data_IF_803632567610
#
_entry.id   IF_803632567610
#
_cell.length_a   1.000
_cell.length_b   1.000
_cell.length_c   1.000
_cell.angle_alpha   90.00
_cell.angle_beta   90.00
_cell.angle_gamma   90.00
#
_symmetry.space_group_name_H-M   'P 1'
#
loop_
_entity.id
_entity.type
_entity.pdbx_description
1 polymer ?
#
# COMPACT_ATOMS: atom_id res chain seq x y z
N UNK A 1 18.02 0.46 -58.42
CA UNK A 1 18.37 0.31 -57.12
C UNK A 1 18.05 -0.92 -56.40
N UNK A 2 18.62 -2.40 -55.50
CA UNK A 2 17.70 -3.17 -55.15
C UNK A 2 16.84 -2.87 -54.15
N UNK A 3 16.15 -3.85 -53.56
CA UNK A 3 15.22 -3.87 -52.47
C UNK A 3 15.29 -3.69 -51.35
N UNK A 4 14.98 -2.67 -50.30
CA UNK A 4 15.25 -2.44 -48.80
C UNK A 4 14.76 -4.05 -47.75
N UNK A 5 15.72 -4.78 -47.21
CA UNK A 5 15.34 -6.04 -46.76
C UNK A 5 14.35 -6.34 -45.88
N UNK A 6 13.20 -7.06 -46.32
CA UNK A 6 12.40 -7.53 -45.75
C UNK A 6 12.75 -8.68 -44.33
N UNK A 7 13.49 -8.35 -43.46
CA UNK A 7 13.97 -9.01 -42.18
C UNK A 7 12.64 -10.57 -42.22
N UNK A 8 12.94 -12.21 -42.28
CA UNK A 8 12.28 -12.98 -41.78
C UNK A 8 11.91 -12.71 -40.38
N UNK A 9 11.23 -12.92 -39.94
CA UNK A 9 10.38 -12.72 -38.55
C UNK A 9 11.52 -13.82 -37.59
N UNK A 10 11.22 -15.18 -37.40
CA UNK A 10 12.21 -15.70 -36.77
C UNK A 10 13.22 -15.62 -36.79
N UNK A 11 13.92 -14.70 -37.72
CA UNK A 11 15.90 -14.42 -37.48
C UNK A 11 15.85 -13.05 -36.73
N UNK A 12 14.95 -12.34 -36.48
CA UNK A 12 14.83 -11.29 -35.37
C UNK A 12 14.58 -12.23 -34.33
N UNK A 13 13.55 -12.82 -34.44
CA UNK A 13 13.57 -13.59 -32.69
C UNK A 13 14.97 -14.31 -32.34
N UNK A 14 15.45 -14.96 -32.79
CA UNK A 14 16.81 -15.65 -32.75
C UNK A 14 17.57 -14.53 -32.13
N UNK A 15 17.91 -13.44 -33.07
CA UNK A 15 19.03 -12.51 -32.59
C UNK A 15 18.90 -11.76 -31.16
N UNK A 16 17.43 -11.58 -31.46
CA UNK A 16 17.01 -10.59 -29.63
C UNK A 16 17.38 -11.97 -28.49
N UNK A 17 16.99 -13.05 -28.64
CA UNK A 17 17.07 -14.04 -27.86
C UNK A 17 18.81 -13.67 -27.62
N UNK A 18 19.70 -14.26 -28.51
CA UNK A 18 20.85 -14.13 -28.01
C UNK A 18 20.96 -12.82 -27.41
N UNK A 19 20.91 -12.13 -27.20
CA UNK A 19 20.83 -10.68 -26.52
C UNK A 19 20.29 -10.94 -25.19
N UNK A 20 19.22 -11.01 -24.66
CA UNK A 20 18.68 -11.67 -23.63
C UNK A 20 19.23 -12.47 -22.60
N UNK A 21 19.97 -13.68 -23.65
CA UNK A 21 20.49 -15.09 -22.78
C UNK A 21 22.01 -14.26 -22.39
N UNK A 22 22.37 -13.74 -23.81
CA UNK A 22 24.02 -13.24 -23.43
C UNK A 22 24.36 -12.29 -22.47
N UNK A 23 23.35 -11.43 -21.84
CA UNK A 23 23.82 -10.81 -20.75
C UNK A 23 23.47 -11.67 -19.09
N UNK A 24 23.44 -12.56 -19.25
CA UNK A 24 24.50 -13.55 -18.39
C UNK A 24 25.42 -12.48 -17.86
N UNK A 25 25.79 -12.30 -16.51
CA UNK A 25 24.18 -12.58 -15.07
C UNK A 25 25.33 -14.33 -14.48
N UNK A 26 25.38 -14.98 -15.30
CA UNK A 26 26.43 -16.23 -15.43
C UNK A 26 27.95 -15.67 -15.10
N UNK A 27 27.77 -14.70 -15.61
CA UNK A 27 28.89 -13.73 -15.49
C UNK A 27 28.68 -13.29 -14.32
N UNK A 28 29.43 -13.21 -13.42
CA UNK A 28 29.79 -12.43 -12.26
C UNK A 28 28.89 -12.49 -11.04
N UNK A 29 27.72 -12.84 -10.95
CA UNK A 29 27.16 -13.45 -9.48
C UNK A 29 28.01 -14.74 -9.24
N UNK A 30 28.28 -15.39 -9.92
CA UNK A 30 29.22 -16.65 -10.46
C UNK A 30 30.52 -16.72 -10.29
N UNK A 31 31.08 -15.73 -10.03
CA UNK A 31 32.60 -15.09 -9.95
C UNK A 31 32.66 -14.42 -8.50
N UNK A 32 31.57 -13.68 -7.75
CA UNK A 32 31.26 -13.61 -6.24
C UNK A 32 31.29 -14.42 -5.39
N UNK A 33 30.69 -15.88 -6.04
CA UNK A 33 30.47 -17.09 -5.06
C UNK A 33 31.73 -17.85 -5.12
N UNK A 34 32.92 -17.50 -6.15
CA UNK A 34 33.82 -18.56 -6.21
C UNK A 34 34.97 -17.44 -5.47
N UNK A 35 34.59 -15.95 -4.48
CA UNK A 35 35.58 -15.49 -4.08
C UNK A 35 35.77 -15.54 -2.61
N UNK A 36 37.14 -15.59 -1.79
CA UNK A 36 37.25 -16.49 -1.19
C UNK A 36 37.40 -15.52 0.31
N UNK A 37 38.63 -15.40 0.73
CA UNK A 37 39.53 -14.99 1.65
C UNK A 37 38.78 -15.71 3.39
N UNK A 38 39.52 -15.10 4.58
CA UNK A 38 39.40 -15.35 6.15
C UNK A 38 38.84 -13.98 6.57
N UNK A 39 37.84 -14.25 6.02
CA UNK A 39 36.50 -12.81 6.34
C UNK A 39 36.80 -13.10 8.14
N UNK A 40 36.75 -11.81 8.85
CA UNK A 40 37.12 -11.10 10.26
C UNK A 40 37.62 -12.24 11.19
N UNK A 41 36.59 -13.47 11.29
CA UNK A 41 36.63 -14.43 12.38
C UNK A 41 37.86 -15.50 11.79
N UNK A 42 38.84 -15.96 11.95
CA UNK A 42 39.65 -16.32 12.58
C UNK A 42 39.15 -16.80 13.81
N UNK A 43 39.82 -17.52 15.09
CA UNK A 43 40.98 -18.20 14.81
C UNK A 43 40.31 -19.04 13.62
N UNK A 44 39.82 -19.52 13.21
CA UNK A 44 38.81 -19.83 11.90
C UNK A 44 39.85 -20.16 10.25
N UNK A 45 39.33 -20.53 9.59
CA UNK A 45 39.94 -20.94 8.43
C UNK A 45 39.43 -19.96 7.15
N UNK A 46 40.53 -20.22 5.87
CA UNK A 46 39.57 -19.03 4.93
C UNK A 46 38.06 -19.46 4.57
N UNK A 47 36.85 -18.58 4.85
CA UNK A 47 35.55 -18.88 4.05
C UNK A 47 35.58 -18.47 2.75
N UNK A 48 33.99 -17.89 2.62
CA UNK A 48 33.62 -18.02 0.94
C UNK A 48 33.18 -16.48 1.33
N UNK A 49 33.42 -15.62 0.08
CA UNK A 49 32.63 -14.59 -0.12
C UNK A 49 31.25 -14.71 -0.08
N UNK A 50 30.60 -14.62 1.23
CA UNK A 50 28.90 -15.05 1.43
C UNK A 50 28.58 -13.48 2.31
N UNK A 51 27.76 -13.28 1.30
CA UNK A 51 26.63 -12.51 1.45
C UNK A 51 25.51 -12.32 0.65
N UNK A 52 23.82 -12.22 1.70
CA UNK A 52 22.77 -12.10 0.73
C UNK A 52 22.65 -10.80 -0.04
N UNK A 53 23.25 -10.05 0.01
CA UNK A 53 22.97 -9.42 -0.29
C UNK A 53 23.71 -9.51 -1.82
N UNK A 54 24.75 -9.43 -1.54
CA UNK A 54 25.31 -9.34 -3.24
C UNK A 54 25.58 -10.78 -4.44
N UNK A 55 24.66 -11.57 -3.84
CA UNK A 55 24.68 -12.86 -4.44
C UNK A 55 23.11 -12.58 -5.12
N UNK A 56 22.25 -11.28 -4.85
CA UNK A 56 20.66 -11.28 -5.22
C UNK A 56 20.75 -10.10 -4.32
N UNK A 57 21.27 -8.50 -5.04
CA UNK A 57 21.95 -7.48 -4.05
C UNK A 57 21.15 -7.17 -2.68
N UNK A 58 21.98 -6.72 -1.57
CA UNK A 58 21.03 -7.17 0.36
C UNK A 58 19.74 -6.75 0.80
N UNK A 59 19.28 -5.69 0.02
CA UNK A 59 19.41 -4.50 0.54
C UNK A 59 19.93 -4.16 2.25
N UNK A 60 20.68 -2.89 2.17
CA UNK A 60 21.34 -2.40 3.55
C UNK A 60 20.59 -2.41 4.86
N UNK A 61 19.55 -3.31 5.23
CA UNK A 61 18.92 -3.25 6.13
C UNK A 61 19.49 -2.80 7.76
N UNK A 62 19.54 -1.23 7.34
CA UNK A 62 19.76 -0.91 8.68
C UNK A 62 19.26 -1.79 9.81
N UNK A 63 20.16 -1.63 11.28
CA UNK A 63 19.44 -2.96 11.85
C UNK A 63 18.30 -2.10 12.30
N UNK A 64 17.26 -2.46 12.35
CA UNK A 64 15.65 -2.60 12.93
C UNK A 64 15.64 -3.02 13.43
N UNK A 65 14.36 -2.89 14.48
CA UNK A 65 13.63 -3.82 15.43
C UNK A 65 12.36 -4.54 15.16
N UNK A 66 12.00 -5.83 14.67
CA UNK A 66 10.77 -6.50 13.99
C UNK A 66 9.76 -5.74 14.66
N UNK A 67 9.97 -5.71 15.71
CA UNK A 67 8.58 -4.90 16.43
C UNK A 67 7.96 -3.11 16.18
N UNK A 68 9.09 -2.67 15.41
CA UNK A 68 8.58 -1.61 14.87
C UNK A 68 7.06 -1.43 13.97
N UNK A 69 7.17 -2.93 12.95
CA UNK A 69 5.80 -3.20 12.29
C UNK A 69 4.60 -3.48 13.20
N UNK A 70 5.04 -3.76 14.13
CA UNK A 70 3.72 -4.54 14.91
C UNK A 70 2.60 -3.29 15.59
N UNK A 71 2.85 -1.82 15.82
CA UNK A 71 2.11 -1.03 15.39
C UNK A 71 1.23 -0.64 14.59
N UNK A 72 1.47 -0.91 13.12
CA UNK A 72 0.99 -0.60 11.79
C UNK A 72 -0.27 -1.92 11.52
N UNK A 73 0.57 -3.19 11.49
CA UNK A 73 -0.89 -4.12 12.01
C UNK A 73 -1.37 -4.36 12.75
N UNK A 74 -1.55 -3.96 13.88
CA UNK A 74 -2.53 -3.88 14.83
C UNK A 74 -3.45 -2.12 14.44
N UNK A 75 -2.94 -1.49 13.78
CA UNK A 75 -3.92 -0.59 12.99
C UNK A 75 -4.83 -0.55 12.05
N UNK A 76 -3.74 -1.11 11.17
CA UNK A 76 -4.79 -1.85 9.69
C UNK A 76 -5.34 -3.03 10.17
N UNK A 77 -5.42 -3.97 11.04
CA UNK A 77 -6.58 -5.19 11.67
C UNK A 77 -7.69 -3.93 12.44
N UNK A 78 -7.56 -3.12 13.19
CA UNK A 78 -8.36 -2.20 13.47
C UNK A 78 -8.94 -1.75 12.92
N UNK A 79 -8.65 -1.09 12.01
CA UNK A 79 -8.92 -0.15 10.76
C UNK A 79 -10.07 -0.72 10.09
N UNK A 80 -9.52 -2.18 9.24
CA UNK A 80 -10.52 -3.37 8.67
C UNK A 80 -11.30 -3.47 9.29
N UNK A 81 -11.61 -4.14 10.95
CA UNK A 81 -12.52 -4.61 11.51
C UNK A 81 -13.36 -3.19 11.69
N UNK A 82 -12.87 -2.18 12.14
CA UNK A 82 -13.84 -1.18 12.35
C UNK A 82 -14.74 -0.42 11.13
N UNK A 83 -13.86 -1.22 9.78
CA UNK A 83 -14.56 -0.83 8.48
C UNK A 83 -15.77 -2.18 7.97
N UNK A 84 -15.11 -3.25 8.15
CA UNK A 84 -16.44 -4.19 8.21
C UNK A 84 -18.23 -4.02 9.20
N UNK A 85 -17.76 -3.27 10.33
CA UNK A 85 -18.55 -3.35 11.25
C UNK A 85 -19.52 -1.97 10.72
N UNK A 86 -18.73 -0.71 9.87
CA UNK A 86 -19.05 0.04 9.41
C UNK A 86 -20.38 -0.23 8.17
N UNK A 87 -19.79 -0.91 7.55
CA UNK A 87 -20.28 -1.70 5.99
C UNK A 87 -21.48 -2.40 6.13
N UNK A 88 -21.50 -2.99 7.49
CA UNK A 88 -22.79 -3.59 8.15
C UNK A 88 -24.03 -2.61 8.34
N UNK A 89 -23.79 -1.28 8.48
CA UNK A 89 -24.41 -0.44 8.89
C UNK A 89 -24.54 0.88 8.05
N UNK A 90 -24.21 0.97 6.63
CA UNK A 90 -24.67 1.71 5.61
C UNK A 90 -24.59 1.10 4.34
N UNK A 91 -24.59 1.81 3.30
CA UNK A 91 -24.84 0.97 1.79
C UNK A 91 -22.78 0.73 1.29
N UNK A 92 -22.52 0.05 0.56
CA UNK A 92 -21.65 -0.47 0.23
C UNK A 92 -20.71 0.64 -1.16
N UNK A 93 -22.01 1.20 -1.63
CA UNK A 93 -21.23 2.80 -2.72
C UNK A 93 -20.82 3.39 -1.63
N UNK A 94 -21.29 3.62 -0.43
CA UNK A 94 -20.97 4.84 0.26
C UNK A 94 -19.49 4.26 1.31
N UNK A 95 -19.49 2.87 1.86
CA UNK A 95 -18.84 2.62 2.36
C UNK A 95 -16.72 2.62 1.12
N UNK A 96 -17.65 2.28 0.38
CA UNK A 96 -16.51 2.95 -1.33
C UNK A 96 -16.11 4.12 -1.11
N UNK A 97 -17.12 5.56 -1.35
CA UNK A 97 -16.69 6.47 -1.49
C UNK A 97 -16.26 7.31 -0.13
N UNK A 98 -16.45 7.42 1.31
CA UNK A 98 -16.24 7.39 2.20
C UNK A 98 -14.66 6.92 2.55
N UNK A 99 -14.41 5.83 2.24
CA UNK A 99 -12.79 5.63 2.01
C UNK A 99 -11.91 6.90 1.44
N UNK A 100 -12.49 7.75 1.02
CA UNK A 100 -11.75 8.52 -0.02
C UNK A 100 -11.68 9.84 1.06
N UNK A 101 -11.74 9.87 2.15
CA UNK A 101 -11.05 10.41 3.12
C UNK A 101 -9.88 10.16 3.77
N UNK A 102 -9.34 9.00 3.89
CA UNK A 102 -8.21 8.94 4.23
C UNK A 102 -7.10 9.58 3.61
N UNK A 103 -7.14 10.37 2.36
CA UNK A 103 -6.26 11.17 1.47
C UNK A 103 -6.17 12.69 2.63
N UNK A 104 -6.97 12.96 2.88
CA UNK A 104 -7.18 14.35 4.14
C UNK A 104 -6.35 13.57 5.42
N UNK A 105 -6.80 12.97 6.00
CA UNK A 105 -5.95 12.46 7.40
C UNK A 105 -4.54 12.47 6.87
N UNK A 106 -4.12 11.34 5.92
CA UNK A 106 -3.02 11.04 5.86
C UNK A 106 -1.80 12.48 5.00
N UNK A 107 -2.51 13.17 4.45
CA UNK A 107 -1.95 14.51 4.18
C UNK A 107 -1.68 15.62 5.35
N UNK A 108 -2.41 15.34 5.92
CA UNK A 108 -2.02 16.39 7.62
C UNK A 108 -1.25 15.50 8.34
N UNK A 109 -0.99 14.20 8.56
CA UNK A 109 -0.71 13.10 9.44
C UNK A 109 0.72 13.33 8.37
N UNK A 110 1.36 13.65 7.14
CA UNK A 110 2.43 13.72 6.56
C UNK A 110 2.68 15.02 6.75
N UNK A 111 2.36 15.82 7.47
CA UNK A 111 3.05 17.30 7.65
C UNK A 111 3.40 16.60 9.05
N UNK A 112 2.50 16.74 10.29
CA UNK A 112 2.77 16.28 11.33
C UNK A 112 4.04 15.05 12.17
N UNK A 113 3.95 14.31 11.07
CA UNK A 113 4.99 13.01 11.51
C UNK A 113 6.24 12.88 10.54
N UNK A 114 6.02 13.50 9.37
CA UNK A 114 7.38 13.46 8.12
C UNK A 114 7.46 14.76 7.91
N UNK A 115 7.03 15.71 8.15
CA UNK A 115 7.88 17.18 8.10
C UNK A 115 7.22 18.30 6.54
N UNK A 116 6.77 16.96 5.76
CA UNK A 116 6.15 17.66 4.51
C UNK A 116 5.24 18.96 4.45
N UNK A 117 5.79 20.09 3.50
CA UNK A 117 5.27 21.11 3.71
C UNK A 117 3.93 21.28 2.40
N UNK A 118 2.41 21.24 2.29
CA UNK A 118 1.54 21.34 1.91
C UNK A 118 1.33 22.51 0.87
N UNK A 119 1.97 22.70 -0.51
CA UNK A 119 1.27 23.89 -1.24
C UNK A 119 0.03 24.38 -1.22
N UNK A 120 -0.35 25.38 -1.09
CA UNK A 120 -1.82 26.10 -1.10
C UNK A 120 -2.78 25.59 -1.98
N UNK A 121 -2.49 25.13 -3.24
CA UNK A 121 -3.23 24.43 -4.59
C UNK A 121 -3.81 22.99 -4.05
N UNK A 122 -2.76 22.61 -2.96
CA UNK A 122 -2.66 21.22 -2.14
C UNK A 122 -4.26 20.80 -1.25
N UNK A 123 -3.99 22.57 -0.12
CA UNK A 123 -5.18 22.88 0.42
C UNK A 123 -6.60 22.79 -0.20
N UNK A 124 -6.30 23.60 -1.37
CA UNK A 124 -7.64 23.66 -1.97
C UNK A 124 -8.34 22.41 -2.85
N UNK A 125 -7.60 21.53 -2.84
CA UNK A 125 -7.49 20.03 -3.28
C UNK A 125 -8.64 19.04 -2.29
N UNK A 126 -7.39 19.43 -0.84
CA UNK A 126 -8.39 18.76 0.29
C UNK A 126 -9.52 19.04 0.58
N UNK A 127 -9.86 20.68 0.43
CA UNK A 127 -11.20 21.24 1.03
C UNK A 127 -12.30 20.80 -0.29
N UNK A 128 -11.46 20.48 -1.27
CA UNK A 128 -12.66 20.09 -2.66
C UNK A 128 -12.58 18.38 -2.32
N UNK A 129 -11.94 17.48 -1.76
CA UNK A 129 -12.07 16.11 -1.23
C UNK A 129 -13.10 16.57 0.05
N UNK A 130 -13.18 17.15 0.79
CA UNK A 130 -13.90 17.33 1.87
C UNK A 130 -15.56 17.71 1.57
N UNK A 131 -15.62 18.53 0.56
CA UNK A 131 -17.24 19.09 0.47
C UNK A 131 -17.57 17.34 -0.42
N UNK A 132 -17.22 16.68 -1.06
CA UNK A 132 -16.85 15.74 -2.03
C UNK A 132 -18.17 14.32 -0.36
N UNK A 133 -17.12 14.51 -0.06
CA UNK A 133 -17.06 13.51 1.70
C UNK A 133 -18.93 14.09 1.84
N UNK A 134 -18.95 15.42 2.37
CA UNK A 134 -19.83 16.01 2.58
C UNK A 134 -21.41 15.39 1.77
N UNK A 135 -21.21 15.57 0.72
CA UNK A 135 -22.59 15.43 -0.15
C UNK A 135 -22.27 13.91 -0.64
N UNK A 136 -21.35 13.01 -0.24
CA UNK A 136 -21.93 11.44 -0.22
C UNK A 136 -22.62 11.72 1.25
N UNK A 137 -22.12 11.45 2.05
CA UNK A 137 -23.00 10.94 3.52
C UNK A 137 -23.99 12.10 3.57
N UNK A 138 -24.45 13.22 3.05
CA UNK A 138 -25.79 13.82 2.76
C UNK A 138 -26.56 12.65 2.02
N UNK A 139 -26.35 12.34 0.84
CA UNK A 139 -27.07 11.48 -0.21
C UNK A 139 -28.01 10.04 0.54
N UNK A 140 -27.25 9.89 1.46
CA UNK A 140 -27.39 8.61 2.08
C UNK A 140 -28.76 8.51 3.16
N UNK A 141 -28.59 9.84 4.03
CA UNK A 141 -29.32 10.13 4.56
C UNK A 141 -30.49 10.93 4.01
N UNK A 142 -30.80 11.16 2.89
CA UNK A 142 -31.90 11.55 2.20
C UNK A 142 -32.67 10.45 1.63
N UNK A 143 -32.05 9.65 1.06
CA UNK A 143 -32.96 8.42 0.43
C UNK A 143 -33.46 7.56 1.45
N UNK A 144 -33.01 7.30 2.83
CA UNK A 144 -34.23 6.74 3.97
C UNK A 144 -34.71 7.62 4.85
N UNK A 145 -34.71 8.95 4.43
CA UNK A 145 -35.48 10.16 4.65
C UNK A 145 -36.97 10.10 3.88
N UNK A 146 -36.68 9.81 2.38
CA UNK A 146 -37.56 9.12 1.60
C UNK A 146 -38.59 8.22 1.62
N UNK A 147 -37.67 7.70 2.22
CA UNK A 147 -38.27 6.04 2.01
C UNK A 147 -38.80 5.51 3.60
N UNK A 148 -40.39 5.85 3.68
CA UNK A 148 -40.81 6.00 5.01
C UNK A 148 -40.71 5.42 6.28
N UNK A 149 -40.79 5.96 7.42
CA UNK A 149 -40.56 6.19 8.89
C UNK A 149 -39.88 4.79 9.33
N UNK A 150 -38.31 4.85 9.47
CA UNK A 150 -37.91 4.37 10.97
C UNK A 150 -36.47 5.56 10.82
N UNK A 151 -37.08 6.27 12.50
CA UNK A 151 -35.57 7.04 12.57
C UNK A 151 -34.37 5.86 13.41
N UNK A 152 -34.21 4.33 13.61
CA UNK A 152 -33.80 3.71 14.04
C UNK A 152 -32.35 3.63 12.92
N UNK A 153 -32.85 3.42 11.45
CA UNK A 153 -31.73 3.23 10.13
C UNK A 153 -31.28 4.61 10.07
N UNK A 154 -31.78 5.48 10.53
CA UNK A 154 -30.91 6.40 9.87
C UNK A 154 -30.05 6.96 10.87
N UNK A 155 -30.10 6.60 11.95
CA UNK A 155 -29.37 6.78 13.09
C UNK A 155 -28.12 5.64 13.12
N UNK A 156 -28.41 4.41 12.62
CA UNK A 156 -27.84 3.35 11.76
C UNK A 156 -26.79 3.60 11.08
N UNK A 157 -26.89 4.16 9.55
CA UNK A 157 -26.74 4.37 8.55
C UNK A 157 -25.35 5.66 9.23
N UNK A 158 -25.73 6.65 9.74
CA UNK A 158 -25.08 7.96 10.16
C UNK A 158 -23.55 7.66 11.33
N UNK A 159 -23.95 6.74 12.05
CA UNK A 159 -22.90 5.84 12.66
C UNK A 159 -22.32 4.77 11.94
N UNK A 160 -22.79 4.44 10.94
CA UNK A 160 -21.81 3.24 10.04
C UNK A 160 -20.67 4.54 9.37
N UNK A 161 -21.20 5.74 8.34
CA UNK A 161 -20.85 6.86 8.03
C UNK A 161 -19.50 7.23 8.56
N UNK A 162 -19.77 7.42 10.00
CA UNK A 162 -18.96 8.08 10.88
C UNK A 162 -17.63 6.97 11.35
N UNK A 163 -18.45 5.80 11.28
CA UNK A 163 -17.58 4.71 12.18
C UNK A 163 -16.42 4.51 11.18
N UNK A 164 -16.53 4.50 9.97
CA UNK A 164 -15.92 4.61 8.34
C UNK A 164 -14.58 5.80 8.21
N UNK A 165 -15.45 7.07 8.78
CA UNK A 165 -14.45 7.57 8.70
C UNK A 165 -13.42 8.30 9.68
N UNK A 166 -13.70 7.30 11.22
CA UNK A 166 -12.98 7.38 12.43
C UNK A 166 -12.05 6.11 11.92
N UNK A 167 -12.17 4.70 10.80
CA UNK A 167 -11.12 3.99 10.45
C UNK A 167 -10.07 4.57 9.89
N UNK A 168 -10.74 5.82 9.07
CA UNK A 168 -9.70 6.09 8.02
C UNK A 168 -8.23 6.79 8.77
N UNK A 169 -9.36 7.53 9.91
CA UNK A 169 -7.58 8.06 10.54
C UNK A 169 -7.11 7.19 11.35
N UNK A 170 -7.67 5.77 11.71
CA UNK A 170 -6.58 5.06 11.89
C UNK A 170 -5.57 4.83 10.53
N UNK A 171 -6.40 4.18 9.30
CA UNK A 171 -5.62 3.49 8.09
C UNK A 171 -4.46 4.95 7.70
N UNK A 172 -4.90 5.93 7.84
CA UNK A 172 -3.90 7.54 7.88
C UNK A 172 -2.92 7.28 8.38
N UNK A 173 -3.16 6.61 10.06
CA UNK A 173 -1.95 6.87 10.79
C UNK A 173 -1.26 5.54 10.73
N UNK A 174 -1.58 4.51 10.17
CA UNK A 174 -0.80 2.99 9.92
C UNK A 174 0.08 3.74 8.58
N UNK A 175 -0.71 4.30 7.27
CA UNK A 175 0.06 4.93 6.33
C UNK A 175 1.45 5.33 6.24
N UNK A 176 1.29 6.39 7.25
CA UNK A 176 1.88 7.54 7.81
C UNK A 176 3.07 6.90 8.42
N UNK A 177 2.50 6.37 9.22
CA UNK A 177 3.99 5.46 10.31
C UNK A 177 4.51 4.37 9.68
N UNK A 178 4.20 3.81 8.57
CA UNK A 178 4.34 2.75 7.05
C UNK A 178 5.66 3.39 6.81
N UNK A 179 5.27 4.52 6.06
CA UNK A 179 6.30 5.27 5.02
C UNK A 179 7.06 5.99 5.88
N UNK A 180 7.11 6.55 6.92
CA UNK A 180 8.09 6.78 8.18
C UNK A 180 9.41 5.83 7.98
N UNK A 181 8.69 4.70 8.76
CA UNK A 181 9.60 3.83 8.85
C UNK A 181 10.33 2.86 7.46
N UNK A 182 9.12 2.81 7.29
CA UNK A 182 9.73 1.79 5.73
C UNK A 182 11.37 2.97 5.18
N UNK A 183 11.00 4.17 5.01
CA UNK A 183 12.02 5.36 4.54
C UNK A 183 13.50 5.53 5.20
N UNK A 184 12.69 5.34 6.55
CA UNK A 184 13.87 5.63 7.04
C UNK A 184 14.61 4.22 7.88
N UNK A 185 14.70 3.17 7.58
CA UNK A 185 15.43 2.06 7.68
C UNK A 185 15.71 0.86 6.63
N UNK A 186 15.51 1.94 5.10
CA UNK A 186 15.27 1.37 3.87
C UNK A 186 14.60 0.15 3.89
N UNK A 187 13.57 -0.29 4.44
CA UNK A 187 13.06 -1.63 4.27
C UNK A 187 12.69 -2.17 3.11
N UNK A 188 12.97 -3.38 2.90
CA UNK A 188 12.38 -4.14 2.00
C UNK A 188 11.00 -4.18 1.78
N UNK A 189 10.01 -3.69 0.89
CA UNK A 189 8.34 -3.75 0.81
C UNK A 189 8.50 -4.93 0.87
N UNK A 190 8.71 -6.35 0.54
CA UNK A 190 7.79 -7.47 0.64
C UNK A 190 8.78 -7.75 2.71
N UNK A 191 9.47 -7.66 3.46
CA UNK A 191 9.51 -7.98 4.51
C UNK A 191 8.91 -7.07 5.10
N UNK A 192 8.31 -5.67 4.93
CA UNK A 192 7.35 -5.05 5.72
C UNK A 192 6.02 -5.62 6.01
N UNK A 193 5.31 -5.85 4.50
CA UNK A 193 4.47 -6.72 4.48
C UNK A 193 4.71 -8.04 5.19
N UNK A 194 5.86 -8.84 4.83
CA UNK A 194 6.18 -10.03 5.91
C UNK A 194 5.96 -9.85 7.43
N UNK A 195 6.30 -8.84 7.84
CA UNK A 195 6.44 -8.94 9.24
C UNK A 195 5.20 -8.40 9.48
N UNK A 196 4.53 -7.19 8.95
CA UNK A 196 3.17 -6.88 9.55
C UNK A 196 1.90 -7.96 9.22
N UNK A 197 2.32 -8.89 7.73
CA UNK A 197 1.07 -10.10 8.06
C UNK A 197 1.22 -11.27 8.93
N UNK A 198 2.76 -11.44 9.19
CA UNK A 198 3.15 -12.24 10.89
C UNK A 198 2.82 -11.80 11.79
N UNK A 199 2.49 -10.68 12.24
CA UNK A 199 2.31 -9.85 13.06
C UNK A 199 0.67 -9.63 13.37
N UNK A 200 0.14 -9.68 12.48
CA UNK A 200 -1.61 -9.65 11.92
C UNK A 200 -1.97 -11.23 12.58
N UNK A 201 -1.35 -12.16 11.41
CA UNK A 201 -1.92 -13.33 12.44
C UNK A 201 -1.20 -14.21 13.52
N UNK A 202 -0.13 -13.62 14.67
CA UNK A 202 -0.37 -13.62 15.62
C UNK A 202 -1.19 -13.56 16.37
N UNK A 203 -1.68 -11.57 16.68
CA UNK A 203 -2.74 -11.06 17.13
C UNK A 203 -3.98 -11.37 16.81
N UNK A 204 -4.39 -11.46 15.13
CA UNK A 204 -6.20 -12.13 15.05
C UNK A 204 -5.95 -13.77 15.68
N UNK A 205 -5.15 -14.69 15.60
CA UNK A 205 -5.22 -15.51 16.16
C UNK A 205 -5.39 -16.15 17.73
N UNK A 206 -4.37 -15.11 18.47
CA UNK A 206 -5.13 -15.11 20.06
C UNK A 206 -6.05 -14.67 20.02
N UNK A 207 -6.72 -13.72 19.70
CA UNK A 207 -8.55 -12.95 19.36
C UNK A 207 -9.50 -13.98 19.05
N UNK A 208 -8.80 -15.12 18.21
CA UNK A 208 -9.69 -16.24 17.92
C UNK A 208 -10.46 -17.03 19.24
N UNK A 209 -9.57 -16.89 20.15
CA UNK A 209 -9.35 -18.03 21.80
C UNK A 209 -10.81 -17.48 22.45
N UNK A 210 -10.52 -15.99 22.56
CA UNK A 210 -11.87 -15.20 23.39
C UNK A 210 -13.37 -15.01 22.59
N UNK A 211 -13.31 -15.06 21.07
CA UNK A 211 -14.28 -14.78 20.17
C UNK A 211 -15.14 -16.12 20.25
N UNK A 212 -14.30 -17.49 20.17
CA UNK A 212 -14.75 -18.57 20.18
C UNK A 212 -15.58 -18.88 21.52
N UNK A 213 -15.32 -18.43 22.94
CA UNK A 213 -15.80 -18.45 24.02
C UNK A 213 -17.55 -17.15 24.71
N UNK A 214 -17.15 -15.84 23.55
CA UNK A 214 -18.26 -15.03 24.27
C UNK A 214 -19.53 -15.57 23.51
N UNK A 215 -20.19 -15.26 23.99
CA UNK A 215 -21.77 -16.03 23.08
C UNK A 215 -22.63 -14.68 23.24
N UNK A 216 -23.17 -14.21 22.01
CA UNK A 216 -24.18 -13.46 22.49
C UNK A 216 -25.76 -14.02 22.32
N UNK A 217 -26.09 -14.10 23.26
CA UNK A 217 -27.25 -15.10 23.55
C UNK A 217 -29.01 -14.45 23.31
N UNK A 218 -28.56 -13.36 22.08
CA UNK A 218 -29.72 -12.88 21.37
C UNK A 218 -29.64 -13.70 19.33
N UNK A 219 -30.83 -14.32 19.22
CA UNK A 219 -30.88 -14.83 18.00
C UNK A 219 -31.19 -13.79 17.45
N UNK A 220 -31.54 -12.75 17.47
CA UNK A 220 -31.65 -11.79 16.30
C UNK A 220 -30.79 -10.22 16.31
N UNK A 221 -29.10 -11.34 16.37
CA UNK A 221 -28.03 -10.54 16.53
C UNK A 221 -27.41 -10.15 15.06
N UNK A 222 -27.36 -9.51 14.29
CA UNK A 222 -26.55 -9.49 13.17
C UNK A 222 -25.18 -9.75 13.52
N UNK A 223 -24.41 -9.72 14.40
CA UNK A 223 -23.21 -10.16 15.10
C UNK A 223 -22.73 -11.44 15.18
N UNK A 224 -23.52 -12.48 14.50
CA UNK A 224 -23.49 -13.78 14.45
C UNK A 224 -24.64 -14.91 14.12
N UNK A 225 -24.37 -15.78 13.10
CA UNK A 225 -25.23 -16.67 12.73
C UNK A 225 -24.62 -18.26 13.54
N UNK A 226 -24.11 -18.30 14.24
CA UNK A 226 -23.36 -19.79 15.08
C UNK A 226 -24.57 -19.91 15.36
N UNK A 227 -24.72 -21.73 15.54
CA UNK A 227 -25.59 -22.33 16.19
C UNK A 227 -25.54 -22.29 17.66
N UNK A 228 -24.66 -22.17 18.38
CA UNK A 228 -24.17 -21.81 19.89
C UNK A 228 -23.78 -20.43 20.19
N UNK A 229 -24.49 -19.42 19.21
CA UNK A 229 -24.41 -18.26 19.59
C UNK A 229 -22.83 -17.50 19.83
N UNK A 230 -21.77 -18.00 19.50
CA UNK A 230 -20.33 -17.80 19.23
C UNK A 230 -20.23 -16.70 18.53
N UNK A 231 -19.13 -15.52 19.16
CA UNK A 231 -19.24 -14.47 17.82
C UNK A 231 -18.23 -15.13 16.68
N UNK A 232 -17.39 -16.00 17.14
CA UNK A 232 -16.85 -16.48 15.95
C UNK A 232 -16.54 -18.16 16.10
N UNK A 233 -16.51 -18.75 14.99
CA UNK A 233 -16.74 -20.04 15.27
C UNK A 233 -15.40 -20.72 14.25
N UNK A 234 -14.22 -20.53 13.88
CA UNK A 234 -13.40 -20.66 13.11
C UNK A 234 -12.91 -22.19 13.07
N UNK A 235 -12.92 -23.07 13.87
CA UNK A 235 -13.28 -24.52 13.65
C UNK A 235 -14.25 -25.16 12.74
N UNK A 236 -15.19 -25.04 12.99
CA UNK A 236 -16.72 -25.00 11.77
C UNK A 236 -16.44 -24.09 11.09
N UNK A 237 -16.25 -22.97 10.25
CA UNK A 237 -15.53 -22.31 9.20
C UNK A 237 -14.09 -23.46 8.34
N UNK A 238 -13.42 -23.90 9.43
CA UNK A 238 -11.76 -24.73 8.77
C UNK A 238 -12.64 -25.79 8.14
N UNK A 239 -14.00 -26.66 8.88
CA UNK A 239 -14.38 -27.91 8.37
C UNK A 239 -15.54 -27.67 7.02
N UNK A 240 -15.90 -26.30 7.12
CA UNK A 240 -17.08 -25.88 6.12
C UNK A 240 -15.77 -26.41 4.65
N UNK A 241 -14.53 -24.66 4.59
CA UNK A 241 -13.60 -25.07 3.85
C UNK A 241 -12.62 -26.65 3.57
N UNK A 242 -12.84 -27.45 4.28
CA UNK A 242 -12.38 -28.79 3.99
C UNK A 242 -13.69 -29.61 3.32
N UNK A 243 -14.41 -29.45 3.43
CA UNK A 243 -15.69 -30.23 2.79
C UNK A 243 -15.99 -29.58 1.16
N UNK A 244 -15.98 -27.96 1.02
CA UNK A 244 -16.33 -27.52 -0.01
C UNK A 244 -15.00 -26.99 -0.62
N UNK A 245 -14.27 -27.66 -1.68
CA UNK A 245 -13.52 -26.72 -2.72
C UNK A 245 -13.64 -25.83 -2.95
N UNK A 246 -15.18 -24.78 -3.18
CA UNK A 246 -15.14 -23.66 -4.21
C UNK A 246 -14.98 -22.84 -3.35
N UNK A 247 -15.22 -23.09 -1.92
CA UNK A 247 -14.56 -22.12 -0.50
C UNK A 247 -13.64 -21.74 -0.26
N UNK A 248 -13.16 -22.88 -0.26
CA UNK A 248 -11.25 -23.19 -0.58
C UNK A 248 -10.57 -22.75 -1.32
N UNK A 249 -11.44 -22.28 -2.69
CA UNK A 249 -10.42 -21.92 -3.63
C UNK A 249 -10.59 -20.47 -3.55
N UNK A 250 -12.14 -20.03 -2.95
CA UNK A 250 -12.44 -18.77 -2.90
C UNK A 250 -11.55 -17.94 -1.69
N UNK A 251 -11.20 -18.45 -0.95
CA UNK A 251 -10.83 -17.99 0.13
C UNK A 251 -8.95 -18.06 0.24
N UNK A 252 -8.73 -19.09 -0.37
CA UNK A 252 -7.02 -19.02 -1.10
C UNK A 252 -7.12 -17.63 -2.11
N UNK A 253 -7.52 -17.42 -3.28
CA UNK A 253 -7.19 -16.65 -4.11
C UNK A 253 -7.45 -14.79 -3.48
N UNK A 254 -8.55 -14.85 -2.56
CA UNK A 254 -9.20 -13.84 -1.61
C UNK A 254 -7.11 -13.51 -1.00
N UNK A 255 -7.30 -14.31 -0.20
CA UNK A 255 -5.41 -14.14 0.72
C UNK A 255 -4.45 -13.93 -0.52
N UNK A 256 -4.13 -14.53 -1.86
CA UNK A 256 -3.44 -14.47 -2.66
C UNK A 256 -3.55 -12.56 -3.03
N UNK A 257 -4.49 -12.17 -3.45
CA UNK A 257 -4.92 -10.91 -3.65
C UNK A 257 -4.43 -9.97 -2.88
N UNK A 258 -5.01 -9.98 -1.58
CA UNK A 258 -4.86 -9.10 -0.54
C UNK A 258 -3.32 -9.32 -0.36
N UNK A 259 -2.31 -10.33 -0.23
CA UNK A 259 -1.07 -10.29 0.34
C UNK A 259 -0.22 -9.64 -1.34
N UNK A 260 -0.43 -9.86 -2.58
CA UNK A 260 0.03 -8.96 -3.60
C UNK A 260 -0.47 -7.56 -3.84
N UNK A 261 -1.74 -7.37 -3.29
CA UNK A 261 -2.51 -5.79 -3.00
C UNK A 261 -1.25 -4.98 -1.45
N UNK A 262 -1.67 -5.31 -1.04
CA UNK A 262 -0.65 -4.91 0.00
C UNK A 262 0.98 -5.01 -0.06
N UNK A 263 1.82 -5.79 -1.16
CA UNK A 263 3.31 -5.80 -1.64
C UNK A 263 3.11 -4.66 -2.21
N UNK A 264 2.10 -4.56 -3.52
CA UNK A 264 1.87 -3.54 -4.34
C UNK A 264 1.56 -1.95 -3.48
N UNK A 265 0.99 -1.86 -2.48
CA UNK A 265 0.55 -0.74 -1.57
C UNK A 265 2.18 -0.09 -1.00
N UNK A 266 2.39 -1.21 -0.15
CA UNK A 266 4.21 -0.51 0.34
C UNK A 266 5.07 -0.03 -0.57
N UNK A 267 5.14 -1.06 -2.13
CA UNK A 267 5.93 -0.46 -2.97
C UNK A 267 5.66 1.18 -3.45
N UNK A 268 4.69 0.92 -3.67
CA UNK A 268 4.06 2.87 -4.24
C UNK A 268 4.24 3.56 -2.93
N UNK A 269 4.42 3.35 -1.46
CA UNK A 269 4.30 4.18 -0.32
C UNK A 269 6.09 4.54 -0.24
N UNK A 270 6.78 3.61 -0.76
CA UNK A 270 8.33 3.55 -0.60
C UNK A 270 9.01 4.37 -2.09
N UNK A 271 8.43 4.14 -3.06
CA UNK A 271 9.24 4.52 -4.32
C UNK A 271 8.42 5.98 -4.89
N UNK A 272 7.25 6.52 -3.84
CA UNK A 272 6.18 7.66 -4.60
C UNK A 272 6.10 8.47 -3.19
N UNK A 273 4.79 8.05 -2.69
CA UNK A 273 4.46 8.72 -0.94
C UNK A 273 3.23 7.44 -0.84
N UNK A 274 2.97 7.72 0.41
CA UNK A 274 1.82 7.39 1.09
C UNK A 274 0.67 7.73 0.49
N UNK A 275 0.69 9.31 0.16
CA UNK A 275 -0.58 9.77 -0.35
C UNK A 275 -0.67 9.62 -1.77
N UNK A 276 0.64 9.67 -2.74
CA UNK A 276 0.19 8.54 -4.06
C UNK A 276 -0.91 7.51 -4.19
N UNK A 277 -0.38 6.57 -2.72
CA UNK A 277 -1.11 4.95 -2.59
C UNK A 277 -2.73 5.59 -2.29
N UNK A 278 -2.88 6.72 -1.76
CA UNK A 278 -4.40 6.82 -1.64
C UNK A 278 -4.88 7.19 -2.82
N UNK A 279 -4.52 7.51 -3.77
CA UNK A 279 -4.84 8.04 -5.28
C UNK A 279 -5.43 6.99 -5.79
N UNK A 280 -4.47 5.79 -5.95
CA UNK A 280 -4.53 4.31 -6.73
C UNK A 280 -5.80 3.54 -6.10
N UNK A 281 -5.26 3.68 -4.74
CA UNK A 281 -6.80 3.02 -3.82
C UNK A 281 -7.89 3.84 -4.43
N UNK A 282 -8.30 5.19 -4.66
CA UNK A 282 -9.32 5.76 -4.85
C UNK A 282 -9.37 5.69 -6.70
N UNK A 283 -9.08 5.03 -7.20
CA UNK A 283 -9.02 4.88 -8.38
C UNK A 283 -9.85 2.94 -8.59
N UNK A 284 -9.27 2.42 -7.65
CA UNK A 284 -9.96 1.20 -7.41
C UNK A 284 -11.30 1.21 -6.81
N UNK A 285 -11.72 2.10 -5.88
CA UNK A 285 -12.59 2.53 -5.82
C UNK A 285 -14.08 2.98 -6.03
N UNK A 286 -13.27 3.93 -7.87
CA UNK A 286 -14.49 4.54 -8.59
C UNK A 286 -14.90 2.98 -9.47
N UNK A 287 -13.61 1.90 -10.21
CA UNK A 287 -13.83 0.83 -10.72
C UNK A 287 -15.23 0.04 -9.99
N UNK A 288 -15.44 0.21 -8.72
CA UNK A 288 -16.36 -1.14 -8.15
C UNK A 288 -17.67 -0.19 -8.08
N UNK A 289 -17.58 1.64 -7.98
CA UNK A 289 -18.71 1.91 -7.86
C UNK A 289 -19.71 2.39 -9.43
N UNK A 290 -18.87 1.83 -10.41
CA UNK A 290 -19.36 1.88 -11.46
C UNK A 290 -19.67 0.67 -11.64
N UNK A 291 -19.55 -0.39 -11.38
CA UNK A 291 -19.85 -1.41 -11.16
C UNK A 291 -21.06 -1.97 -10.44
N UNK A 292 -21.29 -1.09 -9.04
CA UNK A 292 -22.40 -2.13 -8.47
C UNK A 292 -23.56 -0.70 -8.99
N UNK A 293 -23.49 -0.06 -9.77
CA UNK A 293 -24.64 0.77 -10.47
C UNK A 293 -24.81 -0.02 -11.65
N UNK A 294 -23.93 -0.57 -12.65
CA UNK A 294 -24.42 -1.01 -13.49
C UNK A 294 -25.24 -2.90 -13.29
N UNK A 295 -25.00 -3.27 -12.50
CA UNK A 295 -25.53 -4.39 -11.91
C UNK A 295 -26.57 -4.24 -10.92
N UNK A 296 -27.04 -2.74 -11.12
CA UNK A 296 -28.45 -2.18 -9.66
C UNK A 296 -28.47 -2.83 -8.63
N UNK A 297 -27.38 -2.50 -8.08
CA UNK A 297 -27.33 -2.97 -6.57
C UNK A 297 -28.31 -2.39 -5.64
N UNK A 298 -28.80 -1.76 -6.00
CA UNK A 298 -29.43 -0.22 -5.06
C UNK A 298 -30.51 -0.15 -5.27
N UNK A 299 -31.70 0.19 -5.42
CA UNK A 299 -32.58 0.28 -6.28
C UNK A 299 -32.68 2.38 -6.55
N UNK A 300 -32.84 2.34 -7.67
CA UNK A 300 -32.24 3.90 -8.53
C UNK A 300 -33.17 5.32 -7.98
N UNK A 301 -33.22 6.23 -7.76
CA UNK A 301 -33.63 7.52 -7.39
C UNK A 301 -32.65 8.29 -7.92
N UNK A 302 -33.24 8.83 -9.24
CA UNK A 302 -32.77 9.95 -10.18
C UNK A 302 -31.79 10.76 -9.45
N UNK A 303 -32.39 11.51 -8.53
CA UNK A 303 -31.48 12.56 -7.90
C UNK A 303 -30.77 11.58 -6.95
N UNK A 304 -30.50 10.75 -6.33
CA UNK A 304 -29.33 10.62 -5.33
C UNK A 304 -28.17 9.89 -6.00
N UNK A 305 -28.76 9.84 -7.56
CA UNK A 305 -27.59 8.92 -8.30
C UNK A 305 -26.86 10.84 -8.74
N UNK A 306 -27.44 11.50 -8.75
CA UNK A 306 -26.79 12.73 -9.29
C UNK A 306 -26.00 13.25 -7.97
N UNK A 307 -26.44 13.15 -7.24
CA UNK A 307 -25.94 13.36 -5.49
C UNK A 307 -24.59 12.87 -5.13
N UNK A 308 -24.84 11.20 -5.88
CA UNK A 308 -23.46 10.50 -5.56
C UNK A 308 -22.69 10.72 -6.57
N UNK A 309 -23.04 10.99 -7.97
CA UNK A 309 -22.12 10.89 -8.96
C UNK A 309 -21.31 12.66 -8.60
N UNK A 310 -22.08 13.53 -8.00
CA UNK A 310 -20.95 14.93 -8.13
C UNK A 310 -20.42 14.94 -6.56
N UNK A 311 -21.03 14.23 -5.57
CA UNK A 311 -19.77 13.93 -4.77
C UNK A 311 -18.90 13.27 -4.83
N UNK A 312 -18.67 12.29 -6.01
CA UNK A 312 -18.05 11.24 -6.35
C UNK A 312 -16.75 11.99 -6.88
N UNK A 313 -17.50 13.08 -8.33
CA UNK A 313 -16.79 13.94 -9.04
C UNK A 313 -15.73 15.05 -7.99
N UNK A 314 -16.47 15.42 -7.19
CA UNK A 314 -15.98 16.64 -5.59
C UNK A 314 -14.51 15.85 -5.31
N UNK A 315 -14.79 14.23 -5.02
CA UNK A 315 -13.38 13.52 -4.57
C UNK A 315 -12.35 13.20 -5.75
N UNK A 316 -12.91 13.03 -6.70
CA UNK A 316 -11.54 12.87 -8.11
C UNK A 316 -11.06 14.22 -8.36
N UNK A 317 -11.97 15.33 -8.38
CA UNK A 317 -10.99 16.47 -8.57
C UNK A 317 -10.38 17.07 -7.78
N UNK A 318 -10.81 16.65 -6.16
CA UNK A 318 -9.69 16.84 -5.05
C UNK A 318 -8.62 16.88 -5.18
N UNK A 319 -8.77 15.26 -5.37
CA UNK A 319 -7.26 14.34 -5.78
C UNK A 319 -6.47 14.92 -6.60
N UNK A 320 -6.91 14.86 -7.68
CA UNK A 320 -6.37 15.06 -9.18
C UNK A 320 -5.59 17.10 -9.05
N UNK A 321 -6.75 17.62 -7.99
CA UNK A 321 -6.20 18.78 -7.76
C UNK A 321 -4.91 18.84 -6.89
N UNK A 322 -4.84 17.99 -5.88
CA UNK A 322 -3.91 17.55 -4.83
C UNK A 322 -2.13 17.00 -5.22
N UNK A 323 -2.27 16.30 -5.82
CA UNK A 323 -1.66 15.24 -6.24
C UNK A 323 -1.11 16.12 -7.48
N UNK A 324 -1.43 17.51 -7.94
CA UNK A 324 -0.76 18.28 -9.18
C UNK A 324 -0.74 17.24 -10.56
N UNK A 325 -1.52 16.49 -10.91
CA UNK A 325 -1.50 15.52 -12.01
C UNK A 325 -2.32 16.55 -13.39
N UNK A 326 -2.84 17.17 -13.24
CA UNK A 326 -3.26 18.20 -14.13
C UNK A 326 -3.01 19.36 -14.53
N UNK A 327 -2.47 19.78 -13.48
CA UNK A 327 -2.02 21.72 -13.39
C UNK A 327 -0.36 21.78 -14.06
N UNK A 328 0.37 20.91 -13.24
CA UNK A 328 2.23 21.29 -13.53
C UNK A 328 2.07 20.85 -15.12
N UNK A 329 1.68 19.86 -15.45
CA UNK A 329 2.12 19.31 -17.10
C UNK A 329 1.39 20.27 -17.83
N UNK A 330 0.00 21.13 -17.66
CA UNK A 330 -0.44 22.04 -18.37
C UNK A 330 0.28 23.50 -18.36
N UNK A 331 0.55 23.73 -17.03
CA UNK A 331 1.37 25.12 -16.65
C UNK A 331 3.06 25.02 -17.25
N UNK A 332 3.93 23.58 -17.27
CA UNK A 332 4.96 23.58 -18.04
C UNK A 332 4.60 24.13 -19.45
N UNK A 333 3.50 23.16 -20.42
CA UNK A 333 3.46 23.09 -21.62
C UNK A 333 3.01 24.88 -21.98
N UNK A 334 2.28 25.41 -20.80
CA UNK A 334 2.28 26.88 -21.22
C UNK A 334 2.92 28.29 -21.39
N UNK A 335 3.77 27.84 -19.72
CA UNK A 335 4.96 28.88 -19.54
C UNK A 335 6.21 28.77 -19.88
N UNK A 336 6.73 27.71 -20.30
CA UNK A 336 7.77 27.30 -20.58
C UNK A 336 9.08 27.15 -19.50
N UNK A 337 8.75 27.55 -18.14
CA UNK A 337 9.25 27.48 -16.85
C UNK A 337 9.77 26.23 -16.83
N UNK A 338 11.19 25.77 -16.66
CA UNK A 338 12.01 24.72 -16.13
C UNK A 338 12.30 25.11 -14.85
N UNK A 339 11.44 24.61 -14.10
CA UNK A 339 11.66 24.68 -12.45
C UNK A 339 11.88 23.44 -11.90
N UNK A 340 13.70 22.90 -12.04
CA UNK A 340 14.33 21.77 -11.02
C UNK A 340 13.38 21.58 -9.45
N UNK A 341 12.17 21.47 -9.60
CA UNK A 341 11.33 21.35 -8.12
C UNK A 341 11.38 19.92 -7.84
N UNK A 342 11.65 18.62 -8.22
CA UNK A 342 11.66 17.34 -7.61
C UNK A 342 12.01 17.15 -6.63
N UNK A 343 13.18 17.30 -6.02
CA UNK A 343 13.49 17.35 -4.63
C UNK A 343 13.11 17.92 -3.41
N UNK A 344 11.86 18.43 -3.87
CA UNK A 344 10.93 19.35 -2.57
C UNK A 344 9.72 18.63 -2.41
N UNK A 345 9.03 17.45 -3.25
CA UNK A 345 8.31 16.54 -2.01
C UNK A 345 9.17 15.36 -1.56
N UNK A 346 10.42 14.83 -1.63
CA UNK A 346 10.97 13.82 -0.79
C UNK A 346 10.61 14.21 0.71
N UNK A 347 10.50 13.22 1.40
CA UNK A 347 10.50 13.73 2.69
C UNK A 347 12.23 13.95 3.25
N UNK A 348 12.03 14.90 4.53
CA UNK A 348 13.58 14.74 4.89
C UNK A 348 14.05 13.80 4.73
N UNK A 349 13.35 12.95 5.80
CA UNK A 349 13.99 11.18 6.56
C UNK A 349 14.01 10.67 4.65
N UNK A 350 14.44 10.79 3.73
CA UNK A 350 14.45 10.24 2.50
C UNK A 350 15.89 10.67 2.06
N UNK A 351 15.94 12.20 2.00
CA UNK A 351 17.45 12.81 1.92
C UNK A 351 18.30 12.36 2.55
N UNK A 352 17.56 12.34 3.89
CA UNK A 352 19.06 11.51 4.93
C UNK A 352 18.65 10.53 4.67
N UNK A 353 18.36 9.17 4.22
CA UNK A 353 18.51 7.98 3.40
C UNK A 353 19.02 7.73 2.51
N UNK A 354 18.98 8.90 1.42
CA UNK A 354 19.96 8.87 0.21
C UNK A 354 21.06 9.38 0.84
N UNK A 355 21.60 10.62 1.23
CA UNK A 355 22.95 10.84 1.78
C UNK A 355 23.40 9.67 2.63
N UNK A 356 22.93 9.15 3.84
CA UNK A 356 23.85 7.77 4.35
C UNK A 356 23.83 7.29 3.24
N UNK A 357 23.09 6.63 2.13
CA UNK A 357 23.46 5.44 1.36
C UNK A 357 24.65 6.08 0.73
N UNK A 358 24.59 7.46 -0.02
CA UNK A 358 26.11 7.97 -0.83
C UNK A 358 26.97 8.22 0.13
N UNK A 359 26.81 8.67 1.57
CA UNK A 359 28.39 8.31 2.36
C UNK A 359 29.06 7.16 2.73
N UNK A 360 27.70 6.33 2.66
CA UNK A 360 28.31 4.70 2.35
C UNK A 360 29.12 4.09 1.68
N UNK A 361 28.41 4.63 0.18
CA UNK A 361 29.25 4.53 -0.88
C UNK A 361 30.30 5.05 -0.98
N UNK A 362 30.30 6.39 -0.56
CA UNK A 362 31.55 6.71 -0.64
C UNK A 362 32.72 6.34 0.31
N UNK A 363 32.58 5.95 1.11
CA UNK A 363 32.80 5.36 2.32
C UNK A 363 33.70 3.70 1.68
N UNK A 364 32.61 3.36 1.06
CA UNK A 364 33.11 1.78 0.56
C UNK A 364 33.87 2.32 -0.85
N UNK A 365 33.94 3.09 -1.90
CA UNK A 365 34.59 3.85 -2.79
C UNK A 365 35.84 3.67 -2.06
N UNK A 366 36.19 4.58 -0.61
CA UNK A 366 37.68 5.11 0.03
C UNK A 366 38.24 3.19 0.30
N UNK A 367 37.31 2.73 0.25
CA UNK A 367 38.34 1.08 1.51
C UNK A 367 38.59 0.64 -0.07
N UNK A 368 38.13 0.38 -1.61
CA UNK A 368 38.83 0.14 -2.29
C UNK A 368 39.41 1.17 -2.87
N UNK A 369 39.72 2.36 -2.68
CA UNK A 369 41.23 3.34 -3.04
C UNK A 369 42.33 3.07 -2.42
N UNK A 370 42.34 2.76 -1.27
CA UNK A 370 43.13 2.69 -0.17
C UNK A 370 44.54 1.59 -0.10
N UNK A 371 43.64 0.34 -0.82
CA UNK A 371 44.23 -1.05 -0.75
C UNK A 371 45.36 -0.77 -2.25
N UNK A 372 45.61 -0.33 -3.24
CA UNK A 372 46.17 -0.50 -4.44
C UNK A 372 46.98 0.17 -4.17
N UNK A 373 48.08 0.65 -3.89
CA UNK A 373 49.31 1.93 -3.34
C UNK A 373 50.22 1.09 -2.55
N UNK A 374 50.88 0.43 -2.46
CA UNK A 374 51.47 -0.52 -2.12
C UNK A 374 52.19 -1.99 -2.33
N UNK A 375 52.98 -2.08 -3.44
CA UNK A 375 53.56 -2.73 -4.21
C UNK A 375 54.74 -2.78 -5.10
N UNK A 376 56.08 -1.79 -5.08
CA UNK A 376 57.04 -1.37 -6.19
C UNK A 376 57.96 -2.71 -5.72
N UNK A 377 58.68 -3.20 -7.04
CA UNK A 377 59.63 -4.38 -6.57
C UNK A 377 60.79 -3.68 -6.86
N UNK A 378 61.64 -3.76 -5.41
CA UNK A 378 63.25 -3.59 -5.55
C UNK A 378 63.94 -4.76 -5.76
N UNK A 379 64.62 -3.94 -7.40
CA UNK A 379 65.54 -5.49 -7.60
C UNK A 379 67.18 -4.95 -6.77
N UNK A 380 67.45 -6.37 -6.52
CA UNK A 380 68.66 -6.85 -5.94
C UNK A 380 68.80 -8.63 -5.88
#
# INVERSE_FOLDING_TARGET
>A
MPSQSNWTMYRIFLAFLMLVAGSINTLSAKWADRSEAKGVYPNLPPRKFDHPFLQGNPIQVSRFNPFIFYPPALCDMCATSIMYVGLNLTFASSFQMLRGSVMIFTALLSVAFLGRKIRSFMWFGMVVVLVGLVLVGLSDVVFRKSSSERSSDVNGIISGDLLICAAQIVTASQMVYEEKFVMKYNVPALLAVGFEGLFGLLTLGLLLIPFYYIKITNPNNPLTTDPHGRVENSLDAFAMMGQNSAILVGTLGNMVSIAVFNFAGISVTKELSATTRMVLDSMRTLVIWIFSLSVKWRPFDVKEFFMQLAGFAFLIMGMIVYNNLLFMPWLRRKVGCRVDDENHLQSPFQNEADESERILQDENLTQYGSNNTSTDPVYS
#
